data_IF_557617557254
#
_entry.id   IF_557617557254
#
_cell.length_a   1.000
_cell.length_b   1.000
_cell.length_c   1.000
_cell.angle_alpha   90.00
_cell.angle_beta   90.00
_cell.angle_gamma   90.00
#
_symmetry.space_group_name_H-M   'P 1'
#
loop_
_entity.id
_entity.type
_entity.pdbx_description
1 polymer ?
#
# COMPACT_ATOMS: atom_id res chain seq x y z
N UNK A 1 41.44 -15.10 35.25
CA UNK A 1 39.99 -14.48 35.51
C UNK A 1 39.55 -13.85 33.79
N UNK A 2 38.36 -14.42 33.09
CA UNK A 2 37.84 -13.96 32.09
C UNK A 2 37.29 -13.19 32.23
N UNK A 3 37.31 -12.20 31.72
CA UNK A 3 36.19 -11.17 31.16
C UNK A 3 34.68 -11.99 30.81
N UNK A 4 33.60 -11.97 31.61
CA UNK A 4 32.44 -11.85 30.17
C UNK A 4 32.60 -10.98 30.01
N UNK A 5 32.33 -11.17 28.06
CA UNK A 5 31.62 -10.38 27.35
C UNK A 5 29.81 -10.70 27.31
N UNK A 6 29.40 -9.82 28.12
CA UNK A 6 28.30 -9.66 27.76
C UNK A 6 27.19 -9.42 26.61
N UNK A 7 26.79 -10.76 26.07
CA UNK A 7 25.62 -10.68 25.27
C UNK A 7 24.27 -9.76 25.24
N UNK A 8 24.64 -8.69 24.43
CA UNK A 8 23.55 -7.87 24.62
C UNK A 8 22.78 -8.53 23.39
N UNK A 9 21.28 -8.67 24.15
CA UNK A 9 20.40 -9.64 23.20
C UNK A 9 19.63 -8.53 22.44
N UNK A 10 20.23 -9.24 20.85
CA UNK A 10 19.63 -8.42 20.30
C UNK A 10 18.07 -8.31 19.67
N UNK A 11 17.05 -7.44 20.02
CA UNK A 11 16.19 -7.13 20.10
C UNK A 11 16.25 -7.04 17.74
N UNK A 12 15.62 -8.12 17.73
CA UNK A 12 15.06 -8.62 16.05
C UNK A 12 13.91 -7.17 16.36
N UNK A 13 14.10 -5.88 16.47
CA UNK A 13 12.78 -5.12 16.37
C UNK A 13 13.05 -4.89 15.15
N UNK A 14 11.55 -5.42 14.72
CA UNK A 14 11.01 -5.72 13.25
C UNK A 14 11.02 -3.63 12.75
N UNK A 15 12.22 -3.37 12.07
CA UNK A 15 11.87 -2.11 11.61
C UNK A 15 10.51 -2.18 10.72
N UNK A 16 9.78 -0.72 11.12
CA UNK A 16 8.45 -0.41 10.79
C UNK A 16 8.19 -0.95 9.05
N UNK A 17 8.32 -1.53 8.68
CA UNK A 17 7.59 -1.49 7.10
C UNK A 17 7.39 -0.45 6.89
N UNK A 18 7.70 0.48 5.50
CA UNK A 18 6.93 1.56 5.09
C UNK A 18 5.63 1.10 4.90
N UNK A 19 4.20 1.76 5.33
CA UNK A 19 2.82 0.60 5.61
C UNK A 19 2.53 1.90 4.35
N UNK A 20 1.28 1.86 3.40
CA UNK A 20 0.87 2.28 2.18
C UNK A 20 -0.67 2.22 3.39
N UNK A 21 -1.46 3.30 3.39
CA UNK A 21 -2.84 3.51 3.62
C UNK A 21 -4.05 3.65 2.91
N UNK A 22 -4.91 3.37 3.10
CA UNK A 22 -6.23 3.79 2.14
C UNK A 22 -7.24 4.57 2.95
N UNK A 23 -7.54 5.59 2.77
CA UNK A 23 -7.62 7.21 3.51
C UNK A 23 -9.25 7.07 2.88
N UNK A 24 -10.02 7.59 4.05
CA UNK A 24 -11.54 7.87 4.01
C UNK A 24 -12.26 6.56 3.50
N UNK A 25 -11.90 5.37 3.90
CA UNK A 25 -13.05 4.49 2.70
C UNK A 25 -14.05 4.53 4.14
N UNK A 26 -15.31 4.69 3.37
CA UNK A 26 -17.08 4.60 3.88
C UNK A 26 -16.95 2.92 4.21
N UNK A 27 -17.57 2.93 4.96
CA UNK A 27 -18.68 1.41 5.24
C UNK A 27 -19.07 1.19 4.26
N UNK A 28 -20.08 2.16 3.59
CA UNK A 28 -20.74 1.79 2.38
C UNK A 28 -20.67 2.62 1.54
N UNK A 29 -20.90 2.00 -0.18
CA UNK A 29 -20.92 2.76 -1.19
C UNK A 29 -22.07 2.46 -1.37
N UNK A 30 -22.62 3.95 -2.85
CA UNK A 30 -23.63 3.79 -3.55
C UNK A 30 -23.32 2.61 -4.43
N UNK A 31 -24.31 1.61 -5.04
CA UNK A 31 -24.53 0.75 -5.80
C UNK A 31 -24.19 1.30 -7.27
N UNK A 32 -23.56 0.66 -8.16
CA UNK A 32 -23.35 1.40 -9.30
C UNK A 32 -23.21 2.34 -9.95
N UNK A 33 -22.42 3.67 -8.96
CA UNK A 33 -21.67 4.58 -8.71
C UNK A 33 -20.45 4.21 -8.99
N UNK A 34 -19.92 5.76 -9.34
CA UNK A 34 -18.15 5.39 -9.47
C UNK A 34 -17.95 5.75 -7.73
N UNK A 35 -16.65 5.05 -7.50
CA UNK A 35 -16.06 5.15 -6.16
C UNK A 35 -14.47 5.84 -6.02
N UNK A 36 -14.49 6.75 -5.59
CA UNK A 36 -13.04 7.53 -5.28
C UNK A 36 -12.01 6.92 -4.40
N UNK A 37 -11.04 6.38 -4.20
CA UNK A 37 -10.02 5.69 -3.34
C UNK A 37 -9.17 6.34 -3.60
N UNK A 38 -8.67 7.13 -1.90
CA UNK A 38 -7.44 7.70 -1.76
C UNK A 38 -6.68 7.16 -0.89
N UNK A 39 -5.20 7.39 -1.51
CA UNK A 39 -4.23 6.63 -0.56
C UNK A 39 -3.14 7.14 -0.18
N UNK A 40 -2.47 6.69 0.76
CA UNK A 40 -0.98 7.72 0.32
C UNK A 40 -0.03 6.39 0.80
N UNK A 41 1.28 6.80 0.32
CA UNK A 41 2.25 5.64 -0.21
C UNK A 41 3.20 6.73 0.52
N UNK A 42 4.31 5.86 1.11
CA UNK A 42 5.73 6.14 2.09
C UNK A 42 6.13 6.55 0.92
N UNK A 43 6.98 7.77 1.51
CA UNK A 43 8.20 8.13 0.63
C UNK A 43 9.19 7.59 0.11
N UNK A 44 9.30 6.51 0.36
CA UNK A 44 10.68 5.42 0.07
C UNK A 44 9.92 4.75 -1.20
N UNK A 45 8.52 4.73 -1.38
CA UNK A 45 8.02 4.02 -2.60
C UNK A 45 7.18 5.15 -3.68
N UNK A 46 7.62 4.79 -4.97
CA UNK A 46 7.66 5.31 -6.02
C UNK A 46 6.68 4.64 -6.62
N UNK A 47 5.52 5.10 -7.30
CA UNK A 47 4.39 4.63 -8.30
C UNK A 47 4.50 4.21 -9.39
N UNK A 48 4.71 2.86 -9.86
CA UNK A 48 4.91 2.68 -11.19
C UNK A 48 3.33 2.35 -12.27
N UNK A 49 3.75 2.44 -13.62
CA UNK A 49 2.69 2.23 -14.63
C UNK A 49 2.22 0.69 -14.62
N UNK A 50 2.79 -0.34 -13.44
CA UNK A 50 2.51 -1.58 -13.24
C UNK A 50 1.62 -1.98 -12.34
N UNK A 51 1.68 -0.66 -11.34
CA UNK A 51 1.27 -0.80 -10.26
C UNK A 51 -0.38 -0.85 -10.48
N UNK A 52 -1.43 -1.61 -9.79
CA UNK A 52 -2.60 -1.08 -9.72
C UNK A 52 -3.68 -1.20 -8.42
N UNK A 53 -4.79 -0.75 -7.95
CA UNK A 53 -5.62 -0.79 -7.04
C UNK A 53 -6.96 -1.69 -7.22
N UNK A 54 -6.92 -2.79 -6.56
CA UNK A 54 -8.12 -3.57 -6.78
C UNK A 54 -8.76 -3.78 -5.56
N UNK A 55 -10.29 -3.69 -6.80
CA UNK A 55 -11.65 -4.04 -4.95
C UNK A 55 -11.28 -5.41 -5.08
N UNK A 56 -11.37 -6.44 -4.00
CA UNK A 56 -11.28 -7.53 -3.75
C UNK A 56 -12.99 -7.83 -2.89
N UNK A 57 -13.02 -8.55 -3.08
CA UNK A 57 -14.24 -9.38 -2.21
C UNK A 57 -13.79 -10.40 -0.86
N UNK A 58 -14.39 -9.96 0.35
CA UNK A 58 -13.04 -10.13 1.60
C UNK A 58 -12.41 -11.63 2.17
N UNK A 59 -13.29 -12.51 1.06
CA UNK A 59 -12.61 -13.98 1.53
C UNK A 59 -11.47 -13.92 0.42
N UNK A 60 -11.65 -13.13 -0.60
CA UNK A 60 -10.44 -13.34 -1.73
C UNK A 60 -9.18 -13.37 -1.32
N UNK A 61 -8.45 -14.82 -1.47
CA UNK A 61 -7.22 -16.00 -1.27
C UNK A 61 -5.73 -15.27 -1.81
N UNK A 62 -6.60 -15.23 -3.74
CA UNK A 62 -5.04 -14.60 -4.45
C UNK A 62 -5.50 -13.08 -4.70
N UNK A 63 -4.34 -12.65 -5.42
CA UNK A 63 -4.85 -11.14 -5.98
C UNK A 63 -5.37 -11.89 -7.41
N UNK A 64 -5.61 -12.58 -7.80
CA UNK A 64 -6.29 -12.89 -9.15
C UNK A 64 -7.70 -13.45 -8.78
N UNK A 65 -8.24 -12.89 -7.46
CA UNK A 65 -9.50 -12.51 -7.00
C UNK A 65 -10.40 -11.65 -7.13
N UNK A 66 -9.84 -10.62 -8.22
CA UNK A 66 -9.77 -8.71 -7.93
C UNK A 66 -11.49 -8.99 -8.89
N UNK A 67 -12.21 -8.49 -8.31
CA UNK A 67 -13.43 -7.82 -8.82
C UNK A 67 -13.83 -6.83 -9.56
N UNK A 68 -13.10 -6.00 -8.87
CA UNK A 68 -12.17 -4.99 -10.48
C UNK A 68 -11.13 -4.19 -9.70
N UNK A 69 -10.09 -3.64 -10.61
CA UNK A 69 -8.97 -3.16 -10.70
C UNK A 69 -8.33 -1.57 -11.92
N UNK A 70 -8.26 -0.57 -10.96
CA UNK A 70 -7.35 0.52 -11.79
C UNK A 70 -5.94 0.91 -11.66
N UNK A 71 -5.68 0.97 -12.93
CA UNK A 71 -3.79 1.47 -13.20
C UNK A 71 -3.43 2.55 -12.04
N UNK A 72 -2.56 1.98 -11.72
CA UNK A 72 -1.78 3.55 -11.34
C UNK A 72 -1.55 4.58 -12.28
N UNK A 73 -1.87 5.88 -12.00
CA UNK A 73 -1.75 6.99 -12.95
C UNK A 73 -0.14 7.70 -12.08
N UNK A 74 0.53 7.03 -12.72
CA UNK A 74 1.87 7.74 -12.30
C UNK A 74 2.12 9.29 -12.79
N UNK A 75 2.59 10.17 -12.24
CA UNK A 75 2.38 11.41 -13.35
C UNK A 75 3.66 11.19 -13.82
N UNK A 76 3.43 11.19 -15.05
CA UNK A 76 4.41 11.23 -16.65
C UNK A 76 5.42 13.22 -15.89
N UNK A 77 6.88 12.58 -16.14
CA UNK A 77 6.95 13.99 -15.68
C UNK A 77 7.39 15.28 -15.98
N UNK A 78 5.86 15.74 -16.61
CA UNK A 78 5.60 16.41 -17.47
C UNK A 78 3.91 16.85 -18.09
N UNK A 79 3.16 17.12 -17.16
CA UNK A 79 1.84 18.01 -17.81
C UNK A 79 0.99 18.23 -17.13
N UNK A 80 1.05 19.26 -16.30
CA UNK A 80 0.36 20.44 -15.68
C UNK A 80 -0.75 20.94 -16.44
N UNK A 81 -2.04 20.93 -17.09
CA UNK A 81 -3.05 21.83 -17.60
C UNK A 81 -2.54 22.02 -18.88
N UNK A 82 -3.33 21.02 -19.67
CA UNK A 82 -3.83 21.46 -21.44
C UNK A 82 -5.27 20.73 -21.63
#
# INVERSE_FOLDING_TARGET
MKRMEEVSPSKSQAQPHPTMAFLNVARTYVPNTKVECHYTLPPSMKPSARDWIGIFKVEASSVRDYYTFVWCVVPDGGAEGA
#
